data_IF_001411707523
#
_entry.id   IF_001411707523
#
_cell.length_a   1.000
_cell.length_b   1.000
_cell.length_c   1.000
_cell.angle_alpha   90.00
_cell.angle_beta   90.00
_cell.angle_gamma   90.00
#
_symmetry.space_group_name_H-M   'P 1'
#
loop_
_entity.id
_entity.type
_entity.pdbx_description
1 polymer ?
#
# COMPACT_ATOMS: atom_id res chain seq x y z
N UNK A 1 -13.22 10.12 -7.27
CA UNK A 1 -12.46 10.00 -5.98
C UNK A 1 -12.85 8.07 -6.70
N UNK A 2 -11.45 7.93 -6.44
CA UNK A 2 -11.46 6.10 -7.14
C UNK A 2 -11.31 5.33 -5.52
N UNK A 3 -12.20 5.04 -4.99
CA UNK A 3 -12.34 4.23 -3.91
C UNK A 3 -11.09 2.50 -4.49
N UNK A 4 -10.23 2.36 -4.27
CA UNK A 4 -9.40 1.00 -4.45
C UNK A 4 -10.04 0.24 -4.25
N UNK A 5 -11.30 -0.74 -5.28
CA UNK A 5 -11.57 -2.32 -5.14
C UNK A 5 -10.42 -3.26 -4.79
N UNK A 6 -10.39 -3.59 -4.10
CA UNK A 6 -9.25 -4.70 -3.41
C UNK A 6 -10.47 -5.91 -4.52
N UNK A 7 -9.67 -7.10 -4.84
CA UNK A 7 -10.16 -8.00 -5.68
C UNK A 7 -10.47 -8.75 -4.13
N UNK A 8 -11.53 -9.63 -4.79
CA UNK A 8 -11.48 -10.33 -3.69
C UNK A 8 -10.99 -12.07 -4.05
N UNK A 9 -10.28 -11.90 -5.22
CA UNK A 9 -9.73 -13.23 -5.90
C UNK A 9 -7.89 -13.03 -5.68
N UNK A 10 -7.13 -13.89 -5.51
CA UNK A 10 -5.92 -13.85 -5.26
C UNK A 10 -5.72 -14.15 -6.41
N UNK A 11 -4.82 -13.24 -7.22
CA UNK A 11 -4.13 -13.39 -8.51
C UNK A 11 -3.24 -14.81 -9.03
N UNK A 12 -2.22 -14.88 -7.60
CA UNK A 12 -1.07 -15.72 -8.16
C UNK A 12 -2.19 -17.24 -7.54
N UNK A 13 -3.23 -17.67 -7.29
CA UNK A 13 -3.76 -19.37 -7.32
C UNK A 13 -5.21 -19.26 -7.76
N UNK A 14 -5.67 -17.96 -7.82
CA UNK A 14 -7.24 -18.02 -8.05
C UNK A 14 -8.20 -18.41 -6.71
N UNK A 15 -7.28 -18.50 -5.41
CA UNK A 15 -7.79 -18.87 -3.72
C UNK A 15 -9.26 -17.25 -3.43
N UNK A 16 -9.61 -17.68 -2.84
CA UNK A 16 -10.92 -17.00 -2.42
C UNK A 16 -10.46 -16.45 -0.64
N UNK A 17 -9.80 -17.17 0.03
CA UNK A 17 -9.17 -16.67 0.99
C UNK A 17 -8.69 -15.44 1.40
N UNK A 18 -8.86 -14.34 1.09
CA UNK A 18 -8.25 -13.31 0.50
C UNK A 18 -8.23 -11.71 2.08
N UNK A 19 -7.56 -11.92 2.65
CA UNK A 19 -7.51 -11.14 3.72
C UNK A 19 -6.68 -9.26 3.61
N UNK A 20 -7.88 -8.50 3.88
CA UNK A 20 -7.27 -6.92 4.13
C UNK A 20 -6.44 -6.70 5.30
N UNK A 21 -5.61 -6.29 5.88
CA UNK A 21 -5.24 -5.03 6.70
C UNK A 21 -6.30 -3.70 7.12
N UNK A 22 -6.47 -3.48 8.27
CA UNK A 22 -6.82 -1.95 7.92
C UNK A 22 -5.40 -1.05 7.54
N UNK A 23 -5.45 0.08 7.27
CA UNK A 23 -4.39 0.83 7.11
C UNK A 23 -3.54 0.84 7.89
N UNK A 24 -2.30 0.70 7.25
CA UNK A 24 -1.04 0.89 8.45
C UNK A 24 0.37 2.21 7.86
N UNK A 25 1.13 2.13 8.66
CA UNK A 25 2.45 2.73 8.14
C UNK A 25 2.74 2.52 7.23
N UNK A 26 3.40 3.25 5.99
CA UNK A 26 4.31 2.40 5.18
C UNK A 26 5.90 2.60 5.66
N UNK A 27 5.65 3.21 7.07
CA UNK A 27 7.43 3.32 7.56
C UNK A 27 7.13 3.65 8.93
N UNK A 28 7.72 2.78 9.58
CA UNK A 28 8.64 2.49 11.11
C UNK A 28 9.48 2.75 11.54
N UNK A 29 9.60 2.66 13.17
CA UNK A 29 10.82 2.40 13.98
C UNK A 29 11.92 1.36 13.16
N UNK A 30 11.09 0.21 12.85
CA UNK A 30 12.30 -0.78 12.05
C UNK A 30 11.85 -1.40 11.00
N UNK A 31 10.75 -0.73 9.89
CA UNK A 31 10.23 -0.95 8.93
C UNK A 31 10.76 -0.19 7.88
N UNK A 32 11.44 -0.83 6.75
CA UNK A 32 12.01 -0.07 5.59
C UNK A 32 10.82 1.24 5.08
N UNK A 33 10.79 2.38 4.84
CA UNK A 33 9.68 3.34 4.09
C UNK A 33 9.36 2.68 2.99
N UNK A 34 8.55 2.63 2.40
CA UNK A 34 7.71 1.52 1.34
C UNK A 34 7.15 2.73 0.39
N UNK A 35 7.10 3.71 1.04
CA UNK A 35 6.54 4.64 0.35
C UNK A 35 7.31 6.17 0.31
N UNK A 36 8.50 6.54 0.12
CA UNK A 36 9.31 7.42 0.40
C UNK A 36 9.16 8.51 -0.21
N UNK A 37 8.91 9.79 0.43
CA UNK A 37 8.51 11.11 0.18
C UNK A 37 7.08 11.17 -0.14
N UNK A 38 6.09 10.19 -0.09
CA UNK A 38 4.89 10.37 -0.02
C UNK A 38 3.70 10.80 1.07
N UNK A 39 4.95 10.81 2.21
CA UNK A 39 4.09 11.30 3.94
C UNK A 39 3.27 12.73 3.43
N UNK A 40 2.80 13.08 4.48
CA UNK A 40 2.38 14.16 4.55
C UNK A 40 3.83 15.19 4.54
N UNK A 41 4.10 15.18 5.92
CA UNK A 41 4.68 15.89 6.39
C UNK A 41 5.74 15.37 8.04
N UNK A 42 6.45 16.04 7.80
CA UNK A 42 7.02 15.76 9.43
C UNK A 42 6.62 15.27 11.09
N UNK A 43 5.28 15.98 10.75
CA UNK A 43 4.05 16.38 11.84
C UNK A 43 3.06 15.04 11.46
N UNK A 44 2.67 15.09 10.12
CA UNK A 44 1.40 14.10 10.39
C UNK A 44 1.48 12.61 9.80
N UNK A 45 2.94 12.24 10.06
CA UNK A 45 2.85 11.05 9.87
C UNK A 45 3.20 10.39 8.32
N UNK A 46 4.32 8.83 8.38
CA UNK A 46 4.38 8.69 7.31
C UNK A 46 3.37 8.27 6.49
N UNK A 47 3.31 7.89 5.36
CA UNK A 47 2.65 7.50 4.24
C UNK A 47 1.73 6.31 4.78
N UNK A 48 0.78 6.11 4.26
CA UNK A 48 -0.55 4.76 4.65
C UNK A 48 -0.40 3.72 3.37
N UNK A 49 -0.46 2.63 3.66
CA UNK A 49 -0.96 1.54 2.79
C UNK A 49 -2.04 0.53 3.61
N UNK A 50 -2.38 -0.36 2.84
CA UNK A 50 -3.28 -1.12 2.61
C UNK A 50 -2.50 -3.07 2.54
N UNK A 51 -2.31 -3.66 3.57
CA UNK A 51 -1.75 -5.10 3.07
C UNK A 51 -2.91 -6.40 3.21
N UNK A 52 -3.05 -6.65 1.56
CA UNK A 52 -3.78 -8.00 1.00
C UNK A 52 -2.83 -9.63 1.47
N UNK A 53 -3.28 -9.79 2.26
CA UNK A 53 -2.76 -11.45 2.21
C UNK A 53 -3.69 -12.60 1.61
N UNK A 54 -3.29 -13.61 1.29
CA UNK A 54 -4.19 -14.86 0.55
C UNK A 54 -3.29 -15.92 1.73
N UNK A 55 -4.50 -16.57 2.12
CA UNK A 55 -4.15 -17.86 3.08
C UNK A 55 -3.65 -18.65 2.02
N UNK A 56 -4.23 -19.00 0.71
CA UNK A 56 -4.13 -20.26 0.58
C UNK A 56 -2.43 -20.21 -0.09
N UNK A 57 -2.03 -19.54 -0.75
CA UNK A 57 -0.79 -19.36 -1.61
C UNK A 57 0.26 -18.20 -0.81
N UNK A 58 -0.20 -17.70 0.45
CA UNK A 58 0.81 -16.82 0.83
C UNK A 58 1.40 -15.25 0.02
N UNK A 59 0.84 -15.49 -1.05
CA UNK A 59 0.68 -13.89 -1.85
C UNK A 59 0.40 -13.28 -1.32
N UNK A 60 1.41 -11.64 -0.74
CA UNK A 60 1.11 -10.60 -0.21
C UNK A 60 1.35 -9.39 -1.26
N UNK A 61 0.45 -8.67 -1.21
CA UNK A 61 0.46 -7.39 -1.81
C UNK A 61 -0.01 -6.23 -1.12
N UNK A 62 0.68 -4.98 -1.31
CA UNK A 62 0.35 -3.95 -0.96
C UNK A 62 -0.02 -2.54 -1.64
N UNK A 63 -0.73 -1.64 -1.47
CA UNK A 63 -1.40 -1.03 -1.83
C UNK A 63 -1.35 0.32 -1.11
N UNK A 64 -0.79 1.02 -2.13
CA UNK A 64 -1.11 2.84 -1.34
C UNK A 64 -2.00 3.47 -1.33
N UNK A 65 -1.85 4.17 0.04
CA UNK A 65 -3.23 4.89 0.44
C UNK A 65 -3.72 5.82 -0.81
N UNK A 66 -4.57 6.85 -0.97
CA UNK A 66 -5.19 7.24 -1.47
C UNK A 66 -4.23 8.94 -1.64
N UNK A 67 -4.23 9.52 -0.42
CA UNK A 67 -3.41 10.43 -0.31
C UNK A 67 -1.82 10.27 -0.67
N UNK A 68 -0.77 9.00 -0.78
CA UNK A 68 0.39 8.48 -1.44
C UNK A 68 0.07 8.89 -2.89
N UNK A 69 -0.73 8.00 -3.27
CA UNK A 69 -1.03 8.11 -4.70
C UNK A 69 -1.66 9.28 -5.40
N UNK A 70 -2.23 10.33 -4.72
CA UNK A 70 -2.13 11.89 -5.13
C UNK A 70 -0.98 13.07 -5.34
N UNK A 71 0.38 12.12 -4.36
CA UNK A 71 1.26 12.80 -4.74
C UNK A 71 2.27 12.32 -5.42
N UNK A 72 1.92 10.97 -5.89
CA UNK A 72 3.26 9.83 -6.67
C UNK A 72 3.86 10.80 -7.50
N UNK A 73 3.13 11.42 -8.86
CA UNK A 73 3.17 12.07 -9.86
C UNK A 73 4.09 13.20 -9.72
N UNK A 74 4.59 13.38 -8.84
CA UNK A 74 4.66 15.12 -8.52
C UNK A 74 6.10 15.05 -7.44
N UNK A 75 6.56 13.31 -7.01
CA UNK A 75 7.05 13.24 -5.82
C UNK A 75 8.83 12.79 -6.56
N UNK A 76 9.70 13.81 -6.49
CA UNK A 76 11.33 13.54 -6.87
C UNK A 76 12.21 11.98 -6.57
N UNK A 77 11.35 10.99 -5.52
CA UNK A 77 11.65 9.81 -5.25
C UNK A 77 11.41 9.24 -5.85
N UNK A 78 10.57 9.54 -6.76
CA UNK A 78 9.75 8.26 -8.27
C UNK A 78 10.35 8.64 -9.03
N UNK A 79 10.49 7.45 -9.97
CA UNK A 79 10.36 7.82 -11.88
C UNK A 79 9.40 7.16 -12.09
N UNK A 80 8.70 7.17 -13.13
CA UNK A 80 7.97 6.71 -14.09
C UNK A 80 8.72 5.63 -14.86
N UNK A 81 8.49 4.04 -14.91
CA UNK A 81 8.88 3.32 -15.82
C UNK A 81 8.53 3.57 -16.66
#
# INVERSE_FOLDING_TARGET
MTTLKLSPTCPGCNGRRVYASKEISAGGGHAPDYLPGLGQNWWSGAAKLTVVVCADCGLIRSFAGEEALRKLPDSKHWRKL
#
